data_IF_879005508021
#
_entry.id   IF_879005508021
#
_cell.length_a   1.000
_cell.length_b   1.000
_cell.length_c   1.000
_cell.angle_alpha   90.00
_cell.angle_beta   90.00
_cell.angle_gamma   90.00
#
_symmetry.space_group_name_H-M   'P 1'
#
loop_
_entity.id
_entity.type
_entity.pdbx_description
1 polymer ?
#
# COMPACT_ATOMS: atom_id res chain seq x y z
N UNK A 1 -42.70 37.57 -13.62
CA UNK A 1 -41.33 37.15 -13.72
C UNK A 1 -39.93 37.21 -12.99
N UNK A 2 -40.18 36.75 -11.44
CA UNK A 2 -39.36 36.50 -11.09
C UNK A 2 -39.42 35.28 -10.11
N UNK A 3 -39.70 34.13 -10.88
CA UNK A 3 -39.72 32.88 -9.93
C UNK A 3 -38.32 32.08 -11.13
N UNK A 4 -37.91 31.75 -12.14
CA UNK A 4 -37.66 31.08 -13.42
C UNK A 4 -36.25 31.32 -13.09
N UNK A 5 -35.55 31.93 -11.93
CA UNK A 5 -34.07 32.14 -11.87
C UNK A 5 -33.64 31.37 -10.32
N UNK A 6 -33.89 30.49 -9.91
CA UNK A 6 -33.57 29.56 -8.85
C UNK A 6 -33.21 28.60 -8.90
N UNK A 7 -33.61 27.91 -10.27
CA UNK A 7 -33.29 26.80 -10.44
C UNK A 7 -31.88 26.20 -11.19
N UNK A 8 -31.10 27.05 -11.29
CA UNK A 8 -30.47 26.39 -12.39
C UNK A 8 -29.11 26.13 -10.70
N UNK A 9 -28.68 26.32 -9.49
CA UNK A 9 -27.63 26.05 -8.74
C UNK A 9 -27.51 24.87 -7.73
N UNK A 10 -28.46 23.82 -8.79
CA UNK A 10 -27.84 22.54 -8.23
C UNK A 10 -27.28 21.81 -9.29
N UNK A 11 -26.06 22.67 -9.25
CA UNK A 11 -24.88 21.65 -9.54
C UNK A 11 -24.39 20.86 -9.06
N UNK A 12 -24.97 19.30 -8.53
CA UNK A 12 -25.18 18.05 -7.98
C UNK A 12 -23.33 17.93 -8.38
N UNK A 13 -22.20 18.27 -7.21
CA UNK A 13 -21.56 17.20 -7.53
C UNK A 13 -21.34 15.87 -7.44
N UNK A 14 -21.07 15.13 -8.82
CA UNK A 14 -21.52 13.17 -8.93
C UNK A 14 -20.09 13.11 -7.89
N UNK A 15 -20.40 13.12 -6.41
CA UNK A 15 -20.04 12.29 -5.78
C UNK A 15 -20.06 10.79 -6.31
N UNK A 16 -19.21 10.38 -6.60
CA UNK A 16 -19.22 8.58 -6.73
C UNK A 16 -19.88 8.08 -5.22
N UNK A 17 -21.22 7.19 -5.53
CA UNK A 17 -21.76 6.75 -4.13
C UNK A 17 -20.73 5.73 -3.55
N UNK A 18 -21.01 5.48 -1.94
CA UNK A 18 -19.98 4.77 -1.10
C UNK A 18 -20.62 3.15 -2.31
N UNK A 19 -21.11 2.91 -2.07
CA UNK A 19 -21.04 1.61 -2.88
C UNK A 19 -20.69 0.73 -4.47
N UNK A 20 -20.28 2.33 -4.85
CA UNK A 20 -19.51 2.09 -5.97
C UNK A 20 -17.48 2.26 -5.62
N UNK A 21 -17.53 2.71 -4.83
CA UNK A 21 -15.87 2.03 -4.16
C UNK A 21 -15.69 0.81 -3.44
N UNK A 22 -14.31 0.77 -3.95
CA UNK A 22 -13.87 -0.71 -2.70
C UNK A 22 -12.30 0.19 -2.07
N UNK A 23 -12.30 -0.82 -0.84
CA UNK A 23 -11.37 0.02 0.30
C UNK A 23 -10.64 -1.08 0.48
N UNK A 24 -8.76 -0.70 -0.16
CA UNK A 24 -7.96 -1.42 0.11
C UNK A 24 -7.92 -1.02 1.59
N UNK A 25 -7.09 -2.35 2.29
CA UNK A 25 -6.59 -1.84 3.95
C UNK A 25 -4.45 -2.34 3.49
N UNK A 26 -4.15 -2.61 2.58
CA UNK A 26 -3.05 -2.46 2.30
C UNK A 26 -2.24 -2.29 1.10
N UNK A 27 -1.54 -2.16 0.50
CA UNK A 27 -0.37 -2.25 -0.60
C UNK A 27 1.00 -2.98 -0.77
N UNK A 28 0.91 -3.94 -1.59
CA UNK A 28 2.59 -4.34 -1.67
C UNK A 28 3.21 -3.61 -2.86
N UNK A 29 4.30 -3.94 -2.81
CA UNK A 29 5.03 -2.80 -4.29
C UNK A 29 5.99 -3.74 -3.82
N UNK A 30 6.92 -4.16 -5.22
CA UNK A 30 7.89 -5.06 -5.35
C UNK A 30 8.57 -4.83 -6.74
N UNK A 31 9.35 -5.35 -7.10
CA UNK A 31 10.34 -5.07 -8.42
C UNK A 31 10.64 -7.05 -8.55
N UNK A 32 10.45 -7.24 -10.25
CA UNK A 32 10.31 -8.54 -10.27
C UNK A 32 10.54 -8.44 -11.45
N UNK A 33 11.54 -9.31 -12.18
CA UNK A 33 12.47 -9.89 -13.63
C UNK A 33 12.51 -7.93 -14.21
N UNK A 34 12.80 -7.37 -13.56
CA UNK A 34 13.29 -5.39 -14.24
C UNK A 34 11.67 -4.79 -14.09
N UNK A 35 10.64 -4.99 -13.62
CA UNK A 35 9.49 -4.20 -13.35
C UNK A 35 9.33 -4.12 -12.27
N UNK A 36 7.95 -3.15 -11.91
CA UNK A 36 6.97 -2.63 -10.56
C UNK A 36 6.11 -3.65 -10.92
N UNK A 37 6.66 -4.88 -9.53
CA UNK A 37 4.74 -5.40 -9.20
C UNK A 37 4.24 -4.88 -7.49
N UNK A 38 2.92 -4.94 -8.35
CA UNK A 38 1.97 -3.77 -7.22
C UNK A 38 0.84 -4.94 -7.24
N UNK A 39 -0.09 -4.66 -5.98
CA UNK A 39 -1.24 -5.57 -5.68
C UNK A 39 -2.32 -4.73 -4.33
N UNK A 40 -3.08 -4.78 -4.27
CA UNK A 40 -3.91 -4.23 -3.07
C UNK A 40 -4.41 -5.49 -2.44
N UNK A 41 -4.45 -5.65 -1.01
CA UNK A 41 -4.82 -6.02 -0.03
C UNK A 41 -6.51 -5.68 0.35
N UNK A 42 -7.47 -6.61 0.15
CA UNK A 42 -8.69 -5.92 0.61
C UNK A 42 -9.71 -6.42 1.97
N UNK A 43 -10.61 -6.16 2.29
CA UNK A 43 -10.91 -6.39 3.64
C UNK A 43 -11.46 -7.34 3.28
N UNK A 44 -11.62 -8.83 4.74
CA UNK A 44 -12.61 -9.47 4.32
C UNK A 44 -13.90 -9.68 4.87
N UNK A 45 -14.71 -9.79 3.77
CA UNK A 45 -16.26 -9.95 4.34
C UNK A 45 -16.45 -10.72 5.52
N UNK A 46 -17.11 -10.41 6.38
CA UNK A 46 -17.50 -11.31 7.61
C UNK A 46 -19.06 -12.41 7.23
N UNK A 47 -18.50 -13.89 7.10
CA UNK A 47 -19.06 -14.84 6.67
C UNK A 47 -20.23 -14.90 7.97
N UNK A 48 -21.28 -13.53 8.19
CA UNK A 48 -22.47 -13.54 9.85
C UNK A 48 -23.78 -13.51 9.08
N UNK A 49 -23.78 -13.43 7.76
CA UNK A 49 -25.19 -13.44 6.56
C UNK A 49 -24.89 -14.79 5.75
N UNK A 50 -26.13 -15.74 6.06
CA UNK A 50 -25.91 -17.07 5.36
C UNK A 50 -26.82 -16.65 4.26
N UNK A 51 -26.18 -15.51 3.29
CA UNK A 51 -26.33 -15.36 1.80
C UNK A 51 -25.35 -15.46 0.93
N UNK A 52 -25.41 -15.55 -0.40
CA UNK A 52 -24.69 -15.55 -1.07
C UNK A 52 -23.49 -15.17 -1.63
N UNK A 53 -22.31 -14.31 -0.35
CA UNK A 53 -21.52 -13.49 -0.66
C UNK A 53 -20.02 -13.91 -1.37
N UNK A 54 -20.38 -15.22 -1.65
CA UNK A 54 -19.04 -15.38 -2.38
C UNK A 54 -18.58 -14.60 -3.52
N UNK A 55 -19.25 -13.58 -4.01
CA UNK A 55 -19.24 -12.77 -5.44
C UNK A 55 -18.40 -11.43 -4.77
N UNK A 56 -18.07 -11.26 -3.26
CA UNK A 56 -17.73 -9.77 -2.66
C UNK A 56 -16.40 -9.59 -2.87
N UNK A 57 -15.49 -10.72 -2.93
CA UNK A 57 -13.72 -11.00 -2.28
C UNK A 57 -13.57 -10.56 -3.50
N UNK A 58 -12.68 -9.71 -4.06
CA UNK A 58 -11.85 -8.75 -4.47
C UNK A 58 -10.35 -8.90 -5.04
N UNK A 59 -10.07 -10.44 -5.53
CA UNK A 59 -9.01 -11.05 -5.77
C UNK A 59 -8.83 -10.59 -6.95
N UNK A 60 -7.99 -9.42 -7.09
CA UNK A 60 -6.72 -9.16 -8.34
C UNK A 60 -5.79 -9.87 -8.07
N UNK A 61 -5.03 -10.68 -8.81
CA UNK A 61 -4.14 -11.05 -8.44
C UNK A 61 -2.63 -9.80 -8.90
N UNK A 62 -1.71 -9.88 -8.11
CA UNK A 62 -0.70 -8.72 -8.52
C UNK A 62 -0.50 -8.20 -9.92
N UNK A 63 0.03 -6.74 -10.33
CA UNK A 63 0.40 -6.80 -11.51
C UNK A 63 1.59 -6.14 -11.38
N UNK A 64 2.22 -6.60 -12.92
CA UNK A 64 3.75 -5.84 -13.29
C UNK A 64 3.40 -4.90 -14.26
N UNK A 65 4.60 -4.10 -14.47
CA UNK A 65 4.75 -3.09 -15.31
C UNK A 65 6.01 -2.25 -15.27
N UNK A 66 6.19 -1.65 -16.39
CA UNK A 66 7.42 -0.37 -15.96
C UNK A 66 7.43 0.58 -15.11
N UNK A 67 6.24 0.94 -14.81
CA UNK A 67 6.15 2.43 -13.80
C UNK A 67 5.55 1.95 -12.94
N UNK A 68 5.06 2.67 -11.00
CA UNK A 68 4.15 2.62 -10.83
C UNK A 68 2.74 3.20 -11.13
N UNK A 69 2.98 4.07 -11.75
CA UNK A 69 1.76 4.59 -12.55
C UNK A 69 0.79 3.33 -13.63
N UNK A 70 1.90 2.89 -14.47
CA UNK A 70 1.36 2.07 -14.91
C UNK A 70 0.36 0.89 -14.71
N UNK A 71 1.40 0.15 -13.38
CA UNK A 71 0.65 -0.41 -12.63
C UNK A 71 -0.60 -0.59 -11.56
N UNK A 72 -0.41 0.86 -11.10
CA UNK A 72 -1.76 1.47 -10.82
C UNK A 72 -3.31 1.36 -11.40
N UNK A 73 -2.60 1.80 -12.82
CA UNK A 73 -3.85 2.19 -13.93
C UNK A 73 -4.76 0.78 -14.21
N UNK A 74 -3.04 -0.07 -14.60
CA UNK A 74 -3.28 -1.67 -14.62
C UNK A 74 -4.38 -2.19 -13.98
N UNK A 75 -3.99 -2.19 -12.78
CA UNK A 75 -4.90 -2.59 -11.31
C UNK A 75 -6.07 -2.11 -11.90
N UNK A 76 -6.45 -1.25 -11.30
CA UNK A 76 -7.69 -0.40 -11.71
C UNK A 76 -8.59 -0.37 -12.41
N UNK A 77 -7.52 -0.54 -13.41
CA UNK A 77 -8.65 -0.77 -14.71
C UNK A 77 -9.39 -2.48 -14.87
N UNK A 78 -9.13 -3.30 -13.79
CA UNK A 78 -9.68 -4.59 -13.25
C UNK A 78 -10.36 -4.79 -12.20
N UNK A 79 -10.66 -3.45 -11.79
CA UNK A 79 -11.51 -3.33 -10.60
C UNK A 79 -12.96 -3.22 -10.78
N UNK A 80 -13.94 -3.96 -10.92
CA UNK A 80 -15.55 -3.43 -11.35
C UNK A 80 -15.61 -1.91 -10.54
N UNK A 81 -14.95 -1.36 -9.26
CA UNK A 81 -15.38 -0.62 -8.01
C UNK A 81 -14.15 0.41 -8.20
N UNK A 82 -14.50 1.92 -7.81
CA UNK A 82 -13.07 3.08 -7.68
C UNK A 82 -12.68 2.48 -6.69
N UNK A 83 -11.41 2.49 -6.48
CA UNK A 83 -10.33 1.91 -5.50
C UNK A 83 -10.26 3.08 -4.55
N UNK A 84 -10.88 3.13 -3.18
CA UNK A 84 -10.66 4.64 -2.54
C UNK A 84 -9.60 3.94 -1.18
N UNK A 85 -8.21 4.51 -1.59
CA UNK A 85 -6.76 4.08 -0.54
C UNK A 85 -7.28 4.97 0.80
N UNK A 86 -8.29 5.68 1.18
CA UNK A 86 -8.26 6.42 2.19
C UNK A 86 -8.71 5.39 3.62
N UNK A 87 -8.83 4.17 4.00
CA UNK A 87 -8.79 3.77 4.66
C UNK A 87 -7.65 2.48 5.01
N UNK A 88 -6.46 2.86 3.58
CA UNK A 88 -5.51 2.05 3.83
C UNK A 88 -4.65 1.98 5.67
N UNK A 89 -3.98 1.08 5.76
CA UNK A 89 -2.99 0.58 6.79
C UNK A 89 -1.49 0.80 7.09
N UNK A 90 -1.60 -0.17 5.90
CA UNK A 90 0.03 -0.68 5.50
C UNK A 90 0.00 -0.58 4.18
N UNK A 91 1.89 0.24 3.95
CA UNK A 91 2.52 -0.18 2.74
C UNK A 91 3.30 -1.42 3.08
N UNK A 92 4.00 -2.32 2.33
CA UNK A 92 4.65 -3.15 2.27
C UNK A 92 5.64 -3.23 0.73
N UNK A 93 6.18 -2.37 1.05
CA UNK A 93 7.67 -2.50 0.20
C UNK A 93 8.62 -3.80 0.04
N UNK A 94 8.61 -4.43 -0.89
CA UNK A 94 9.57 -6.16 -1.66
C UNK A 94 11.04 -5.38 -1.39
N UNK A 95 11.87 -6.38 -0.74
CA UNK A 95 13.40 -6.07 -0.65
C UNK A 95 13.95 -6.14 -1.41
N UNK A 96 13.42 -6.92 -3.04
CA UNK A 96 13.88 -6.61 -4.51
C UNK A 96 13.66 -5.06 -4.47
N UNK A 97 12.87 -4.23 -4.57
CA UNK A 97 12.61 -3.07 -5.10
C UNK A 97 13.40 -2.35 -4.04
N UNK A 98 13.60 -2.44 -2.73
CA UNK A 98 14.48 -1.64 -2.13
C UNK A 98 15.77 -1.79 -2.54
N UNK A 99 16.50 -2.76 -2.85
CA UNK A 99 17.79 -2.97 -3.31
C UNK A 99 17.74 -2.28 -4.62
N UNK A 100 16.87 -2.20 -5.76
CA UNK A 100 16.89 -1.31 -6.95
C UNK A 100 16.68 0.03 -6.20
N UNK A 101 17.71 0.91 -6.06
CA UNK A 101 17.83 2.27 -5.29
C UNK A 101 16.72 3.27 -5.99
N UNK A 102 16.85 3.22 -7.41
CA UNK A 102 16.37 3.87 -8.45
C UNK A 102 15.00 3.62 -8.90
N UNK A 103 14.59 2.40 -8.82
CA UNK A 103 13.03 2.02 -8.76
C UNK A 103 12.25 1.88 -7.64
N UNK A 104 13.34 2.53 -6.30
CA UNK A 104 12.55 2.67 -5.51
C UNK A 104 12.17 4.35 -5.18
N UNK A 105 13.03 5.29 -5.80
CA UNK A 105 13.38 6.63 -5.67
C UNK A 105 12.22 6.62 -6.74
N UNK A 106 11.67 6.22 -7.76
CA UNK A 106 10.51 6.36 -8.38
C UNK A 106 9.68 6.00 -8.24
N UNK A 107 9.56 5.06 -7.21
CA UNK A 107 8.20 4.92 -6.34
C UNK A 107 7.90 5.82 -5.46
N UNK A 108 8.96 6.02 -4.19
CA UNK A 108 8.77 7.15 -3.88
C UNK A 108 8.13 8.58 -4.25
N UNK A 109 8.68 8.96 -5.13
CA UNK A 109 8.11 9.96 -6.02
C UNK A 109 7.20 10.18 -6.34
N UNK A 110 6.66 9.15 -7.07
CA UNK A 110 5.44 8.60 -7.89
C UNK A 110 4.07 8.80 -6.11
N UNK A 111 4.22 8.22 -5.50
CA UNK A 111 3.63 8.03 -4.51
C UNK A 111 3.35 9.60 -3.67
N UNK A 112 4.05 10.43 -3.57
CA UNK A 112 4.46 11.34 -3.50
C UNK A 112 3.77 12.66 -4.08
N UNK A 113 3.62 12.77 -5.37
CA UNK A 113 3.34 13.63 -6.14
C UNK A 113 1.52 13.22 -6.28
N UNK A 114 1.62 12.03 -6.79
CA UNK A 114 0.14 11.77 -6.55
C UNK A 114 -0.70 12.00 -5.20
N UNK A 115 -0.74 11.56 -4.11
CA UNK A 115 -1.01 11.53 -2.80
C UNK A 115 -1.91 9.85 -3.02
N UNK A 116 -1.70 9.23 -3.29
CA UNK A 116 -1.90 7.86 -3.97
C UNK A 116 -2.52 7.28 -2.67
N UNK A 117 -1.92 7.40 -1.60
CA UNK A 117 -1.86 6.93 -0.09
C UNK A 117 -2.08 7.47 1.11
N UNK A 118 -2.62 7.31 1.91
CA UNK A 118 -2.71 8.51 3.22
C UNK A 118 -1.27 8.45 4.13
N UNK A 119 -0.81 9.36 4.27
CA UNK A 119 0.63 9.85 4.86
C UNK A 119 0.92 9.17 6.13
N UNK A 120 -0.37 8.43 6.65
CA UNK A 120 -0.35 8.34 7.91
C UNK A 120 -0.53 6.48 8.17
N UNK A 121 -0.26 5.62 7.41
CA UNK A 121 -0.49 4.52 7.03
C UNK A 121 1.45 4.30 7.71
N UNK A 122 1.44 2.72 7.92
CA UNK A 122 2.57 1.95 8.53
C UNK A 122 2.96 1.75 7.22
N UNK A 123 4.51 1.49 7.22
CA UNK A 123 5.65 1.26 5.87
C UNK A 123 6.74 0.00 6.81
N UNK A 124 6.56 -1.05 5.62
CA UNK A 124 7.35 -2.09 6.24
C UNK A 124 8.44 -2.79 5.13
N UNK A 125 8.80 -3.53 5.67
CA UNK A 125 9.85 -4.35 3.85
C UNK A 125 9.34 -5.68 4.35
N UNK A 126 8.79 -6.52 3.33
CA UNK A 126 8.93 -8.00 3.12
C UNK A 126 9.98 -8.25 2.30
N UNK A 127 10.61 -9.57 2.41
CA UNK A 127 11.29 -10.40 1.76
C UNK A 127 10.49 -10.99 1.01
N UNK A 128 9.57 -11.37 0.86
CA UNK A 128 8.54 -11.66 -0.67
C UNK A 128 6.94 -11.39 -0.10
N UNK A 129 6.94 -10.02 -0.15
CA UNK A 129 5.38 -9.24 0.47
C UNK A 129 3.95 -9.90 -0.72
N UNK A 130 4.91 -10.80 -1.26
CA UNK A 130 3.69 -11.33 -2.10
C UNK A 130 2.85 -12.80 -1.54
N UNK A 131 4.13 -13.26 -0.71
CA UNK A 131 3.84 -14.70 -0.34
C UNK A 131 3.28 -13.87 0.82
N UNK A 132 2.61 -12.69 1.39
CA UNK A 132 1.99 -12.12 2.56
C UNK A 132 0.20 -12.61 2.29
N UNK A 133 0.54 -12.37 1.34
CA UNK A 133 -1.71 -12.79 0.35
C UNK A 133 -1.42 -14.23 1.18
N UNK A 134 -0.77 -15.36 0.71
CA UNK A 134 -0.82 -16.29 0.93
C UNK A 134 -1.32 -16.81 2.39
N UNK A 135 -0.90 -15.87 3.71
CA UNK A 135 -1.64 -15.66 5.08
C UNK A 135 -2.33 -15.56 4.77
N UNK A 136 -3.09 -14.61 4.82
CA UNK A 136 -5.01 -14.15 4.66
C UNK A 136 -5.62 -14.99 5.37
N UNK A 137 -5.37 -16.38 4.45
CA UNK A 137 -6.28 -17.42 4.83
C UNK A 137 -6.91 -17.97 5.91
N UNK A 138 -5.60 -17.92 6.69
CA UNK A 138 -5.23 -18.54 8.14
C UNK A 138 -5.79 -17.10 9.48
N UNK A 139 -5.99 -15.97 8.88
CA UNK A 139 -6.07 -14.84 9.50
C UNK A 139 -7.61 -14.26 10.37
N UNK A 140 -7.16 -14.41 11.48
CA UNK A 140 -9.06 -14.06 11.60
C UNK A 140 -9.70 -12.40 11.57
N UNK A 141 -8.98 -11.68 10.71
CA UNK A 141 -9.25 -10.51 9.91
C UNK A 141 -8.20 -10.10 9.05
N UNK A 142 -8.55 -9.30 7.57
CA UNK A 142 -7.89 -8.83 7.04
C UNK A 142 -6.55 -8.83 7.05
N UNK A 143 -5.66 -8.75 6.01
CA UNK A 143 -4.00 -8.56 6.17
C UNK A 143 -3.33 -7.61 6.33
N UNK A 144 -4.45 -5.94 6.07
CA UNK A 144 -4.09 -5.16 6.43
C UNK A 144 -3.84 -4.74 7.81
N UNK A 145 -5.08 -4.57 8.38
CA UNK A 145 -5.47 -4.46 9.76
C UNK A 145 -5.02 -5.76 10.73
N UNK A 146 -4.78 -6.74 10.36
CA UNK A 146 -3.84 -7.40 10.99
C UNK A 146 -2.22 -6.97 11.27
N UNK A 147 -1.33 -6.88 10.16
CA UNK A 147 -0.57 -6.18 9.85
C UNK A 147 -0.35 -4.65 10.86
N UNK A 148 -1.25 -3.88 10.33
CA UNK A 148 -0.83 -2.45 11.41
C UNK A 148 -1.26 -3.19 12.91
N UNK A 149 -2.16 -3.81 13.80
CA UNK A 149 -2.15 -3.92 14.69
C UNK A 149 -0.77 -4.95 15.66
N UNK A 150 -0.20 -6.06 14.48
CA UNK A 150 0.97 -6.88 14.23
C UNK A 150 1.94 -5.68 14.85
N UNK A 151 2.51 -5.21 13.89
CA UNK A 151 3.38 -3.96 14.01
C UNK A 151 3.44 -2.98 15.77
N UNK A 152 2.15 -2.83 15.72
CA UNK A 152 2.18 -2.38 16.98
C UNK A 152 2.12 -2.53 17.86
N UNK A 153 2.11 -4.09 18.31
CA UNK A 153 2.42 -4.78 19.58
C UNK A 153 3.32 -5.01 19.46
N UNK A 154 4.44 -5.37 18.34
CA UNK A 154 6.18 -5.03 17.81
C UNK A 154 6.31 -4.26 18.56
N UNK A 155 6.65 -2.85 17.95
CA UNK A 155 6.94 -1.95 18.41
C UNK A 155 6.51 -1.35 20.23
N UNK A 156 5.82 -1.74 20.78
CA UNK A 156 5.12 -2.15 21.95
C UNK A 156 6.04 -3.44 22.81
N UNK A 157 6.56 -3.86 21.93
CA UNK A 157 7.65 -4.76 22.87
C UNK A 157 8.91 -4.50 22.99
N UNK A 158 9.35 -3.66 21.84
CA UNK A 158 10.66 -3.22 21.44
C UNK A 158 11.19 -3.60 20.66
N UNK A 159 10.58 -4.29 19.89
CA UNK A 159 11.11 -4.48 18.35
C UNK A 159 11.92 -3.49 17.45
N UNK A 160 11.41 -2.43 17.58
CA UNK A 160 11.80 -1.37 16.97
C UNK A 160 10.65 -0.28 16.64
N UNK A 161 10.67 0.61 16.11
CA UNK A 161 10.49 1.77 15.65
C UNK A 161 10.09 1.82 14.63
N UNK A 162 8.28 1.75 14.72
CA UNK A 162 7.69 2.19 13.43
C UNK A 162 7.54 3.53 12.63
N UNK A 163 7.90 3.54 11.39
CA UNK A 163 7.31 4.85 10.20
C UNK A 163 6.31 4.97 9.51
N UNK A 164 5.93 5.63 9.26
CA UNK A 164 4.66 6.18 8.47
C UNK A 164 5.04 6.52 6.94
N UNK A 165 4.31 6.57 6.18
CA UNK A 165 4.67 6.79 4.90
C UNK A 165 4.97 8.61 4.94
N UNK A 166 4.20 9.62 5.39
CA UNK A 166 4.17 10.73 5.62
C UNK A 166 5.95 11.13 6.05
N UNK A 167 6.40 10.42 7.06
CA UNK A 167 7.51 10.70 7.77
C UNK A 167 8.88 10.17 6.91
N UNK A 168 8.04 8.76 6.32
CA UNK A 168 9.22 8.49 5.26
C UNK A 168 9.51 9.25 3.84
N UNK A 169 8.57 9.87 3.19
CA UNK A 169 8.49 10.63 2.22
C UNK A 169 9.20 11.65 2.38
N UNK A 170 9.43 12.66 3.53
CA UNK A 170 9.64 13.47 4.23
C UNK A 170 11.38 13.81 4.69
N UNK A 171 11.78 12.52 5.34
CA UNK A 171 13.06 12.13 5.71
C UNK A 171 14.07 12.03 4.42
N UNK A 172 13.49 11.22 3.47
CA UNK A 172 13.99 10.77 2.34
C UNK A 172 14.32 12.13 1.62
N UNK A 173 13.17 13.13 1.67
CA UNK A 173 13.87 14.41 0.97
C UNK A 173 14.97 15.19 1.61
N UNK A 174 14.91 15.11 2.86
CA UNK A 174 15.68 16.04 3.86
C UNK A 174 16.79 15.53 3.56
N UNK A 175 17.21 13.99 3.10
CA UNK A 175 18.59 13.86 3.35
C UNK A 175 18.74 13.42 4.91
N UNK A 176 17.88 12.34 5.71
CA UNK A 176 18.37 11.72 6.87
C UNK A 176 18.88 10.59 6.89
N UNK A 177 20.12 10.45 7.54
CA UNK A 177 21.04 9.27 6.88
C UNK A 177 20.69 7.78 7.29
N UNK A 178 19.85 7.75 8.06
CA UNK A 178 19.72 6.26 8.71
C UNK A 178 18.02 6.01 9.09
N UNK A 179 17.63 5.76 8.19
CA UNK A 179 15.66 5.23 8.26
C UNK A 179 15.97 3.72 8.00
N UNK A 180 15.45 3.52 9.28
CA UNK A 180 14.87 1.74 9.51
C UNK A 180 13.67 1.22 9.69
N UNK A 181 13.24 0.37 8.83
CA UNK A 181 12.11 -0.11 8.94
C UNK A 181 11.50 -1.35 9.11
N UNK A 182 10.81 -1.62 9.76
CA UNK A 182 10.42 -3.44 9.97
C UNK A 182 10.45 -3.87 8.75
N UNK A 183 10.95 -5.00 9.08
CA UNK A 183 11.43 -6.52 7.88
C UNK A 183 10.97 -7.75 8.56
N UNK A 184 10.24 -8.29 7.63
CA UNK A 184 9.03 -8.95 8.02
C UNK A 184 9.19 -10.26 6.50
N UNK A 185 9.26 -11.17 7.18
CA UNK A 185 9.53 -12.52 6.65
C UNK A 185 7.89 -13.47 7.22
N UNK A 186 7.77 -14.44 6.17
CA UNK A 186 6.79 -15.60 6.27
C UNK A 186 7.38 -16.63 6.44
N UNK A 187 6.78 -17.64 7.22
CA UNK A 187 7.37 -18.81 6.97
C UNK A 187 6.12 -19.57 7.56
N UNK A 188 5.94 -21.02 6.74
CA UNK A 188 4.62 -21.42 7.04
C UNK A 188 3.13 -21.09 7.53
N UNK A 189 3.44 -19.65 6.33
CA UNK A 189 1.98 -18.83 6.77
C UNK A 189 1.73 -17.99 8.17
N UNK A 190 3.26 -18.35 8.83
CA UNK A 190 3.15 -16.96 9.62
C UNK A 190 4.14 -16.09 9.22
N UNK A 191 3.79 -14.75 9.73
CA UNK A 191 4.04 -13.61 9.76
C UNK A 191 5.15 -13.25 11.01
N UNK A 192 6.71 -13.05 10.74
CA UNK A 192 7.25 -12.80 11.45
C UNK A 192 7.68 -11.13 11.51
N UNK A 193 7.96 -10.31 12.51
CA UNK A 193 9.14 -9.30 12.45
C UNK A 193 10.35 -10.13 12.44
N UNK A 194 11.90 -10.44 11.88
CA UNK A 194 12.62 -10.39 11.78
C UNK A 194 14.03 -9.45 12.83
N UNK A 195 13.90 -7.90 11.57
CA UNK A 195 14.68 -7.24 12.16
C UNK A 195 14.25 -5.62 11.55
N UNK A 196 15.15 -4.60 11.53
CA UNK A 196 14.86 -3.64 11.19
C UNK A 196 15.95 -3.47 10.06
N UNK A 197 15.06 -3.00 9.18
CA UNK A 197 15.86 -2.97 7.31
C UNK A 197 16.50 -1.88 6.98
N UNK A 198 17.00 -1.55 6.73
CA UNK A 198 17.79 -0.53 6.39
C UNK A 198 17.90 0.41 5.23
N UNK A 199 17.11 1.37 4.92
CA UNK A 199 16.55 2.17 3.63
C UNK A 199 17.89 2.35 3.21
N UNK A 200 17.78 2.00 1.53
CA UNK A 200 19.05 2.39 0.89
C UNK A 200 19.27 3.39 0.98
N UNK A 201 20.58 4.59 0.80
CA UNK A 201 20.80 5.59 0.95
C UNK A 201 21.27 5.89 -0.92
N UNK A 202 19.80 6.83 -1.40
CA UNK A 202 20.46 7.56 -2.67
C UNK A 202 21.30 8.77 -3.16
N UNK A 203 21.97 8.89 -2.08
CA UNK A 203 23.19 10.12 -2.05
C UNK A 203 24.07 9.31 -3.32
N UNK A 204 24.27 7.81 -2.75
CA UNK A 204 25.61 7.16 -3.77
C UNK A 204 25.15 7.55 -5.40
N UNK A 205 24.36 7.48 -5.63
CA UNK A 205 24.19 7.34 -7.27
C UNK A 205 23.87 8.73 -8.21
N UNK A 206 23.97 9.73 -7.41
CA UNK A 206 24.51 11.38 -7.85
C UNK A 206 25.85 11.43 -7.39
N UNK A 207 26.57 10.78 -7.05
CA UNK A 207 28.34 11.29 -7.23
C UNK A 207 29.26 10.17 -8.23
N UNK A 208 27.99 9.48 -9.16
CA UNK A 208 29.09 8.89 -10.29
C UNK A 208 28.71 9.91 -11.77
N UNK A 209 27.92 10.65 -11.45
CA UNK A 209 27.45 11.57 -12.70
C UNK A 209 28.05 12.87 -12.91
N UNK A 210 29.50 13.26 -12.18
CA UNK A 210 30.36 13.97 -12.43
C UNK A 210 31.74 13.68 -13.08
#
# INVERSE_FOLDING_TARGET
ALVLSVQQLLCGCSATELEDRCFPMMAVVDEKDGQISFGYGFPKLSQKDNTDLEEARVNIAPVTGKTMESCVQTYDSRLEKLADCNHMKVLVFGENLMEDTGRYADVLSYLKQTGLFPRNIYVCVAEDPLALFETEEDLPQDLGSYLEQYLQNQESAGSGKLFKLGRLLDEKENHILQIMLPYLETEDHIIFWKNMYRVPDDRFLYKQEK
#
